data_IF_036578711995
#
_entry.id   IF_036578711995
#
_cell.length_a   1.000
_cell.length_b   1.000
_cell.length_c   1.000
_cell.angle_alpha   90.00
_cell.angle_beta   90.00
_cell.angle_gamma   90.00
#
_symmetry.space_group_name_H-M   'P 1'
#
loop_
_entity.id
_entity.type
_entity.pdbx_description
1 polymer ?
#
# COMPACT_ATOMS: atom_id res chain seq x y z
N UNK A 1 -9.75 48.52 32.24
CA UNK A 1 -8.90 48.43 31.26
C UNK A 1 -8.48 46.83 30.63
N UNK A 2 -7.61 46.19 31.45
CA UNK A 2 -7.53 44.43 31.44
C UNK A 2 -8.13 44.20 30.66
N UNK A 3 -9.66 43.96 31.09
CA UNK A 3 -9.85 42.91 30.04
C UNK A 3 -10.37 43.00 29.05
N UNK A 4 -10.73 44.46 28.53
CA UNK A 4 -10.67 44.77 26.98
C UNK A 4 -9.32 44.36 26.47
N UNK A 5 -8.26 44.48 26.87
CA UNK A 5 -6.86 43.93 26.32
C UNK A 5 -6.71 42.43 25.99
N UNK A 6 -7.05 41.94 27.22
CA UNK A 6 -7.13 39.76 27.41
C UNK A 6 -8.26 39.92 25.95
N UNK A 7 -9.25 40.56 26.19
CA UNK A 7 -10.50 39.94 25.15
C UNK A 7 -9.50 40.17 23.33
N UNK A 8 -9.29 41.71 23.20
CA UNK A 8 -8.68 41.96 21.96
C UNK A 8 -7.59 40.85 21.51
N UNK A 9 -6.44 40.46 22.40
CA UNK A 9 -5.82 39.42 22.28
C UNK A 9 -5.81 38.00 22.13
N UNK A 10 -7.01 37.80 22.88
CA UNK A 10 -7.87 36.64 22.52
C UNK A 10 -8.65 36.25 21.01
N UNK A 11 -9.31 37.50 20.57
CA UNK A 11 -9.55 37.77 19.35
C UNK A 11 -8.67 37.95 18.42
N UNK A 12 -7.28 38.23 18.20
CA UNK A 12 -6.43 38.18 17.39
C UNK A 12 -5.86 36.95 17.26
N UNK A 13 -5.99 36.53 18.42
CA UNK A 13 -5.34 35.13 18.26
C UNK A 13 -6.47 33.89 17.57
N UNK A 14 -7.57 33.84 18.17
CA UNK A 14 -8.57 32.92 17.29
C UNK A 14 -8.29 33.77 15.65
N UNK A 15 -8.59 35.06 15.20
CA UNK A 15 -8.30 35.40 13.74
C UNK A 15 -7.39 34.57 13.20
N UNK A 16 -6.39 34.70 13.81
CA UNK A 16 -5.00 34.04 13.16
C UNK A 16 -5.41 32.32 12.90
N UNK A 17 -5.98 32.16 13.64
CA UNK A 17 -6.43 30.08 13.44
C UNK A 17 -7.34 29.97 11.94
N UNK A 18 -8.25 31.04 12.05
CA UNK A 18 -9.15 30.85 11.24
C UNK A 18 -8.74 30.48 9.30
N UNK A 19 -7.42 30.96 8.96
CA UNK A 19 -6.58 30.62 7.78
C UNK A 19 -6.68 29.14 7.63
N UNK A 20 -5.98 28.38 8.67
CA UNK A 20 -5.08 27.45 9.19
C UNK A 20 -6.66 26.57 9.21
N UNK A 21 -7.75 26.92 9.60
CA UNK A 21 -8.70 26.16 10.19
C UNK A 21 -9.50 25.93 8.77
N UNK A 22 -9.75 26.85 7.93
CA UNK A 22 -10.51 26.87 6.71
C UNK A 22 -9.50 26.19 5.50
N UNK A 23 -7.93 26.07 5.82
CA UNK A 23 -7.44 25.20 5.26
C UNK A 23 -7.45 23.47 5.30
N UNK A 24 -7.02 23.43 6.59
CA UNK A 24 -7.32 21.80 7.25
C UNK A 24 -8.98 21.26 6.55
N UNK A 25 -10.58 22.37 7.03
CA UNK A 25 -11.28 21.70 6.22
C UNK A 25 -11.42 21.78 4.96
N UNK A 26 -10.80 22.49 3.96
CA UNK A 26 -10.53 21.70 2.59
C UNK A 26 -9.68 20.87 2.34
N UNK A 27 -8.90 20.43 3.35
CA UNK A 27 -7.67 19.32 3.13
C UNK A 27 -9.16 17.95 3.61
N UNK A 28 -9.86 17.84 4.35
CA UNK A 28 -10.66 17.08 4.68
C UNK A 28 -11.84 16.73 3.80
N UNK A 29 -12.51 17.62 3.40
CA UNK A 29 -13.47 17.96 2.21
C UNK A 29 -12.80 16.56 0.63
N UNK A 30 -11.26 17.13 0.55
CA UNK A 30 -10.88 17.14 -0.91
C UNK A 30 -10.48 15.66 -0.29
N UNK A 31 -9.99 15.03 0.88
CA UNK A 31 -9.62 13.64 1.55
C UNK A 31 -11.28 12.73 1.33
N UNK A 32 -12.21 13.54 1.49
CA UNK A 32 -13.24 12.73 1.46
C UNK A 32 -13.45 12.46 0.26
N UNK A 33 -13.60 13.48 -0.47
CA UNK A 33 -13.74 13.10 -1.78
C UNK A 33 -12.65 12.24 -3.08
N UNK A 34 -11.58 12.09 -2.67
CA UNK A 34 -10.86 10.69 -2.47
C UNK A 34 -11.24 9.57 -2.15
N UNK A 35 -11.83 9.72 -1.00
CA UNK A 35 -12.02 8.17 -0.25
C UNK A 35 -13.17 7.79 -0.89
N UNK A 36 -14.54 8.63 -0.77
CA UNK A 36 -15.75 8.11 -1.76
C UNK A 36 -15.23 7.69 -3.05
N UNK A 37 -14.32 8.35 -4.04
CA UNK A 37 -14.43 7.79 -5.43
C UNK A 37 -13.40 6.13 -5.26
N UNK A 38 -12.54 6.19 -4.54
CA UNK A 38 -11.90 4.48 -3.82
C UNK A 38 -12.65 3.72 -3.97
N UNK A 39 -13.70 4.05 -2.54
CA UNK A 39 -14.52 3.18 -2.40
C UNK A 39 -15.64 2.80 -3.28
N UNK A 40 -16.23 3.85 -3.78
CA UNK A 40 -16.92 3.46 -5.49
C UNK A 40 -16.55 2.31 -6.24
N UNK A 41 -14.66 2.83 -6.90
CA UNK A 41 -14.46 1.86 -7.82
C UNK A 41 -14.15 0.50 -7.31
N UNK A 42 -13.81 0.47 -6.26
CA UNK A 42 -13.69 -0.76 -5.48
C UNK A 42 -15.10 -1.61 -4.99
N UNK A 43 -16.12 -1.24 -5.02
CA UNK A 43 -17.32 -1.44 -5.13
C UNK A 43 -17.65 -2.11 -6.94
N UNK A 44 -17.51 -1.44 -7.73
CA UNK A 44 -17.99 -1.02 -8.85
C UNK A 44 -17.44 -2.26 -9.43
N UNK A 45 -15.98 -2.67 -9.13
CA UNK A 45 -15.37 -3.71 -9.44
C UNK A 45 -15.63 -4.93 -9.09
N UNK A 46 -16.39 -4.97 -8.04
CA UNK A 46 -17.17 -6.37 -7.19
C UNK A 46 -18.71 -6.64 -7.82
N UNK A 47 -19.58 -5.84 -8.54
CA UNK A 47 -20.65 -6.12 -9.34
C UNK A 47 -20.38 -7.40 -10.18
N UNK A 48 -18.59 -7.12 -10.65
CA UNK A 48 -18.35 -8.35 -11.62
C UNK A 48 -18.17 -9.73 -11.23
N UNK A 49 -17.63 -9.76 -9.77
CA UNK A 49 -17.17 -10.47 -8.52
C UNK A 49 -17.80 -11.46 -7.85
N UNK A 50 -19.29 -10.81 -7.42
CA UNK A 50 -20.05 -11.53 -6.82
C UNK A 50 -19.86 -12.46 -5.31
N UNK A 51 -18.68 -11.41 -4.92
CA UNK A 51 -18.13 -12.53 -3.61
C UNK A 51 -18.39 -11.45 -2.07
N UNK A 52 -19.61 -11.77 -1.22
CA UNK A 52 -19.82 -10.99 -0.33
C UNK A 52 -18.74 -10.40 0.79
N UNK A 53 -17.69 -11.63 1.20
CA UNK A 53 -16.19 -11.07 1.96
C UNK A 53 -15.70 -9.40 1.43
N UNK A 54 -16.26 -9.27 -0.31
CA UNK A 54 -15.25 -7.84 -0.70
C UNK A 54 -15.77 -6.65 0.45
N UNK A 55 -17.95 -6.74 0.75
CA UNK A 55 -18.72 -5.66 0.51
C UNK A 55 -18.19 -5.11 2.04
N UNK A 56 -17.23 -5.72 3.18
CA UNK A 56 -16.66 -4.92 4.61
C UNK A 56 -15.46 -4.02 4.28
N UNK A 57 -14.59 -4.76 3.20
CA UNK A 57 -13.02 -4.68 2.56
C UNK A 57 -13.25 -2.74 1.97
N UNK A 58 -14.44 -2.72 1.66
CA UNK A 58 -14.97 -1.20 0.77
C UNK A 58 -15.15 -0.68 1.62
N UNK A 59 -16.05 -0.90 2.64
CA UNK A 59 -16.55 0.26 3.58
C UNK A 59 -15.20 0.17 4.86
N UNK A 60 -14.46 -0.48 5.30
CA UNK A 60 -13.25 -0.40 5.70
C UNK A 60 -11.95 0.29 5.05
N UNK A 61 -11.82 0.19 4.05
CA UNK A 61 -10.91 1.19 3.14
C UNK A 61 -11.61 2.66 3.32
N UNK A 62 -13.10 2.96 2.84
CA UNK A 62 -13.31 4.41 3.21
C UNK A 62 -13.04 4.63 4.39
N UNK A 63 -13.44 4.00 5.54
CA UNK A 63 -13.55 4.61 6.68
C UNK A 63 -11.63 4.73 6.76
N UNK A 64 -11.37 4.08 6.88
CA UNK A 64 -9.99 4.36 6.53
C UNK A 64 -9.10 5.54 6.38
N UNK A 65 -9.54 5.72 5.26
CA UNK A 65 -9.35 6.74 3.60
C UNK A 65 -9.86 7.78 4.67
N UNK A 66 -11.58 8.00 4.96
CA UNK A 66 -11.64 8.87 5.89
C UNK A 66 -10.67 9.51 7.16
N UNK A 67 -10.54 8.40 8.14
CA UNK A 67 -9.80 8.78 9.11
C UNK A 67 -8.44 9.81 8.86
N UNK A 68 -8.02 9.02 8.21
CA UNK A 68 -6.34 9.64 7.40
C UNK A 68 -6.67 10.70 6.79
N UNK A 69 -7.90 11.40 6.31
CA UNK A 69 -8.16 12.38 5.54
C UNK A 69 -8.15 13.81 6.99
N UNK A 70 -9.18 12.93 7.69
CA UNK A 70 -9.20 13.68 9.05
C UNK A 70 -8.26 14.33 10.29
N UNK A 71 -7.39 12.74 10.07
CA UNK A 71 -5.48 13.31 10.89
C UNK A 71 -4.85 14.42 10.21
N UNK A 72 -4.77 14.52 8.82
CA UNK A 72 -3.92 15.24 7.79
C UNK A 72 -4.83 16.67 7.74
N UNK A 73 -6.27 16.74 7.93
CA UNK A 73 -6.80 17.82 8.00
C UNK A 73 -6.66 18.24 9.77
N UNK A 74 -6.58 17.85 10.44
CA UNK A 74 -6.00 18.26 11.87
C UNK A 74 -4.88 18.80 12.22
N UNK A 75 -3.87 17.78 11.65
CA UNK A 75 -2.43 18.31 11.39
C UNK A 75 -2.62 20.02 10.37
N UNK A 76 -3.52 20.04 9.52
CA UNK A 76 -3.63 21.35 8.78
C UNK A 76 -4.00 22.44 9.65
N UNK A 77 -4.81 22.24 10.56
CA UNK A 77 -5.62 22.78 12.10
C UNK A 77 -4.42 23.69 12.42
N UNK A 78 -3.33 22.82 12.41
CA UNK A 78 -2.44 23.33 13.75
C UNK A 78 -2.43 22.30 15.11
N UNK A 79 -3.58 20.98 14.99
CA UNK A 79 -3.99 20.18 16.20
C UNK A 79 -2.83 19.28 16.15
N UNK A 80 -2.24 19.17 17.15
CA UNK A 80 -0.82 18.13 17.74
C UNK A 80 -1.90 16.66 17.36
N UNK A 81 -1.25 16.31 16.08
CA UNK A 81 -2.20 14.82 16.03
C UNK A 81 -0.65 13.72 16.00
N UNK A 82 0.83 14.24 16.34
CA UNK A 82 2.05 13.58 16.64
C UNK A 82 1.81 12.22 17.02
N UNK A 83 0.96 12.42 18.23
CA UNK A 83 0.94 10.62 19.12
C UNK A 83 -0.04 10.02 17.81
N UNK A 84 -1.27 10.04 17.48
CA UNK A 84 -1.88 10.06 16.56
C UNK A 84 -0.82 9.00 15.11
N UNK A 85 -0.24 9.68 15.14
CA UNK A 85 0.88 9.37 13.88
C UNK A 85 1.89 8.43 14.42
N UNK A 86 2.58 8.45 15.42
CA UNK A 86 3.52 7.27 15.76
C UNK A 86 2.45 6.14 16.35
N UNK A 87 1.11 5.90 16.81
CA UNK A 87 0.41 4.93 17.02
C UNK A 87 0.56 4.60 15.41
N UNK A 88 0.15 5.45 14.37
CA UNK A 88 -0.58 5.11 12.97
C UNK A 88 0.68 4.19 12.48
N UNK A 89 1.43 4.64 12.49
CA UNK A 89 2.98 4.51 12.28
C UNK A 89 3.05 3.20 12.27
N UNK A 90 3.17 3.03 14.29
CA UNK A 90 3.51 1.60 14.64
C UNK A 90 2.66 0.48 13.92
N UNK A 91 1.34 0.60 13.47
CA UNK A 91 0.19 -0.35 13.25
C UNK A 91 0.74 -0.50 11.99
N UNK A 92 1.00 0.39 10.81
CA UNK A 92 1.31 0.44 9.80
C UNK A 92 2.47 -0.36 9.29
N UNK A 93 3.67 0.01 10.17
CA UNK A 93 4.00 -0.83 9.86
C UNK A 93 4.17 -2.63 10.59
N UNK A 94 3.26 -2.84 11.28
CA UNK A 94 3.19 -3.88 12.02
C UNK A 94 2.35 -4.58 10.88
N UNK A 95 1.05 -4.29 10.22
CA UNK A 95 0.64 -4.74 9.18
C UNK A 95 1.32 -5.12 8.04
N UNK A 96 1.92 -4.15 7.56
CA UNK A 96 2.59 -4.02 6.22
C UNK A 96 3.70 -5.26 6.18
N UNK A 97 4.63 -5.30 7.29
CA UNK A 97 5.53 -6.66 7.61
C UNK A 97 4.48 -7.99 7.48
N UNK A 98 3.41 -7.82 8.61
CA UNK A 98 2.56 -9.30 8.23
C UNK A 98 2.05 -9.36 6.87
N UNK A 99 1.57 -8.70 5.68
CA UNK A 99 1.28 -8.65 4.68
C UNK A 99 1.93 -9.51 3.79
N UNK A 100 3.87 -8.27 4.16
CA UNK A 100 4.86 -8.75 3.54
C UNK A 100 5.52 -10.10 3.74
N UNK A 101 5.36 -10.29 4.47
CA UNK A 101 5.27 -11.78 5.23
C UNK A 101 4.95 -13.23 4.50
N UNK A 102 3.04 -12.77 4.95
CA UNK A 102 2.39 -13.85 3.93
C UNK A 102 2.33 -14.19 2.87
N UNK A 103 2.43 -12.47 2.19
CA UNK A 103 2.73 -12.83 0.47
C UNK A 103 4.31 -13.21 -0.10
N UNK A 104 4.98 -13.04 0.70
CA UNK A 104 6.41 -13.54 0.44
C UNK A 104 6.42 -14.84 0.40
N UNK A 105 6.01 -15.79 2.00
CA UNK A 105 5.75 -17.05 1.96
C UNK A 105 4.75 -17.48 0.49
N UNK A 106 3.70 -17.05 0.44
CA UNK A 106 2.78 -17.42 -0.60
C UNK A 106 3.29 -18.05 -1.41
N UNK A 107 4.31 -16.53 -2.06
CA UNK A 107 4.54 -16.82 -3.28
C UNK A 107 6.22 -17.68 -3.74
N UNK A 108 6.93 -17.74 -2.98
CA UNK A 108 8.33 -18.68 -2.14
C UNK A 108 7.53 -20.26 -2.42
N UNK A 109 6.75 -20.68 -1.62
CA UNK A 109 6.11 -21.94 -1.84
C UNK A 109 5.94 -21.71 -3.09
N UNK A 110 4.68 -21.26 -3.78
CA UNK A 110 4.04 -21.66 -5.30
C UNK A 110 5.01 -21.14 -5.93
N UNK A 111 5.88 -20.57 -6.34
CA UNK A 111 7.28 -20.80 -7.27
C UNK A 111 8.01 -22.07 -7.21
N UNK A 112 8.47 -22.41 -5.97
CA UNK A 112 9.34 -23.86 -5.98
C UNK A 112 8.30 -24.93 -6.69
N UNK A 113 6.86 -24.74 -6.31
CA UNK A 113 6.27 -26.28 -7.10
C UNK A 113 6.05 -26.16 -8.32
N UNK A 114 5.95 -24.76 -8.97
CA UNK A 114 5.69 -24.65 -10.31
C UNK A 114 6.97 -24.60 -11.01
N UNK A 115 8.29 -24.54 -10.49
CA UNK A 115 9.74 -24.93 -11.08
C UNK A 115 9.27 -26.33 -11.41
N UNK A 116 9.10 -27.02 -9.78
CA UNK A 116 9.53 -29.08 -9.71
C UNK A 116 8.55 -29.22 -10.78
N UNK A 117 7.03 -28.43 -11.00
CA UNK A 117 6.36 -29.70 -11.90
C UNK A 117 6.79 -29.15 -13.78
N UNK A 118 7.71 -27.86 -13.88
CA UNK A 118 7.71 -27.59 -14.79
C UNK A 118 9.51 -28.02 -15.22
N UNK A 119 10.43 -28.35 -14.64
CA UNK A 119 11.94 -28.93 -14.32
C UNK A 119 12.21 -30.02 -15.14
N UNK A 120 11.50 -31.23 -15.40
CA UNK A 120 11.43 -32.26 -15.82
C UNK A 120 11.66 -31.93 -17.36
N UNK A 121 10.73 -30.90 -18.33
CA UNK A 121 11.00 -30.88 -19.34
C UNK A 121 11.45 -29.87 -19.76
N UNK A 122 12.57 -29.14 -18.81
CA UNK A 122 13.48 -28.11 -19.27
C UNK A 122 14.72 -29.06 -19.56
N UNK A 123 14.79 -29.48 -18.53
CA UNK A 123 16.08 -30.56 -18.69
C UNK A 123 16.19 -30.90 -19.69
N UNK A 124 15.09 -31.89 -19.89
CA UNK A 124 14.91 -33.18 -21.07
C UNK A 124 15.51 -32.25 -22.22
N UNK A 125 14.80 -30.99 -22.80
CA UNK A 125 15.02 -30.33 -23.62
C UNK A 125 17.25 -29.53 -23.64
N UNK A 126 17.21 -29.48 -23.02
CA UNK A 126 18.78 -28.98 -22.49
C UNK A 126 20.01 -30.00 -22.92
N UNK A 127 19.19 -31.12 -22.00
CA UNK A 127 20.04 -32.56 -22.38
C UNK A 127 20.13 -33.75 -23.76
N UNK A 128 18.97 -32.89 -24.01
CA UNK A 128 18.49 -33.50 -26.00
C UNK A 128 19.52 -32.29 -26.46
N UNK A 129 20.14 -31.31 -26.63
CA UNK A 129 20.63 -30.23 -27.57
C UNK A 129 22.30 -30.33 -26.84
N UNK A 130 22.60 -30.63 -25.93
CA UNK A 130 23.87 -30.90 -25.70
C UNK A 130 24.94 -31.99 -26.94
N UNK A 131 26.15 -31.02 -27.41
CA UNK A 131 26.44 -31.45 -28.54
C UNK A 131 27.14 -32.91 -27.69
N UNK A 132 27.29 -33.94 -28.51
CA UNK A 132 27.90 -34.86 -28.41
C UNK A 132 29.37 -34.63 -28.31
N UNK A 133 30.43 -34.71 -27.49
CA UNK A 133 31.97 -34.17 -27.98
C UNK A 133 32.25 -35.10 -29.16
N UNK A 134 32.25 -35.05 -30.74
CA UNK A 134 33.13 -35.43 -31.50
C UNK A 134 34.42 -35.97 -31.33
N UNK A 135 34.60 -37.50 -31.38
CA UNK A 135 35.36 -38.03 -31.70
C UNK A 135 36.40 -37.25 -32.58
N UNK A 136 37.99 -37.01 -31.40
CA UNK A 136 38.75 -36.44 -32.19
C UNK A 136 39.33 -37.12 -33.24
N UNK A 137 39.69 -36.94 -34.47
CA UNK A 137 40.38 -37.99 -35.54
C UNK A 137 41.40 -37.99 -35.13
N UNK A 138 41.39 -39.83 -34.99
CA UNK A 138 42.42 -41.30 -34.85
C UNK A 138 43.42 -40.64 -36.31
N UNK A 139 44.72 -39.92 -36.21
CA UNK A 139 45.69 -39.68 -36.89
C UNK A 139 45.87 -40.99 -37.49
N UNK A 140 45.84 -41.69 -38.46
CA UNK A 140 46.30 -42.71 -39.34
C UNK A 140 48.01 -42.17 -39.20
N UNK A 141 48.55 -42.93 -38.57
CA UNK A 141 50.13 -43.05 -39.03
C UNK A 141 50.45 -43.64 -39.88
N UNK A 142 50.42 -43.55 -41.25
CA UNK A 142 50.97 -44.48 -42.64
C UNK A 142 52.18 -45.01 -42.27
N UNK A 143 52.58 -45.78 -42.64
CA UNK A 143 53.63 -46.26 -42.81
C UNK A 143 53.34 -47.68 -44.13
#
# INVERSE_FOLDING_TARGET
MLAISLLSEWISTAVSYLPAFIAGLLVVVLGFVVADFIGDAIMRTRAATQTEYTSWFAKGTRMFLYFTAIVIGLDTMGVDVGILFVFANALAWGLAAAVAIGVGIAVGWGGHTYVQENIDGWMGRASTEAPTPSPTPQADGGK
#
